data_IF_728850698004
#
_entry.id   IF_728850698004
#
_cell.length_a   1.000
_cell.length_b   1.000
_cell.length_c   1.000
_cell.angle_alpha   90.00
_cell.angle_beta   90.00
_cell.angle_gamma   90.00
#
_symmetry.space_group_name_H-M   'P 1'
#
loop_
_entity.id
_entity.type
_entity.pdbx_description
1 polymer ?
#
# COMPACT_ATOMS: atom_id res chain seq x y z
N UNK A 1 17.66 18.37 14.29
CA UNK A 1 17.39 19.21 12.96
C UNK A 1 15.43 19.22 13.17
N UNK A 2 14.98 20.11 13.66
CA UNK A 2 13.37 19.98 13.87
C UNK A 2 12.94 20.70 12.41
N UNK A 3 12.22 19.94 11.81
CA UNK A 3 11.12 20.13 10.57
C UNK A 3 9.72 20.73 10.75
N UNK A 4 9.94 22.36 10.89
CA UNK A 4 9.01 22.55 10.70
C UNK A 4 8.45 22.16 9.97
N UNK A 5 6.55 21.69 10.32
CA UNK A 5 5.39 21.20 10.24
C UNK A 5 4.82 21.86 9.49
N UNK A 6 4.75 22.77 7.81
CA UNK A 6 3.75 23.24 7.24
C UNK A 6 2.40 22.44 6.77
N UNK A 7 1.66 22.69 7.51
CA UNK A 7 0.00 21.77 7.35
C UNK A 7 -0.19 22.10 5.85
N UNK A 8 0.57 23.24 4.70
CA UNK A 8 0.27 23.43 3.38
C UNK A 8 1.11 22.74 2.30
N UNK A 9 2.09 21.69 3.07
CA UNK A 9 2.96 20.98 2.60
C UNK A 9 2.71 19.62 2.93
N UNK A 10 2.07 19.08 1.51
CA UNK A 10 1.74 17.70 1.50
C UNK A 10 2.85 16.90 2.18
N UNK A 11 2.86 16.38 3.03
CA UNK A 11 3.68 15.24 3.57
C UNK A 11 5.11 15.45 3.41
N UNK A 12 5.86 14.56 2.44
CA UNK A 12 7.32 14.47 2.04
C UNK A 12 7.39 14.98 0.63
N UNK A 13 6.33 15.92 0.21
CA UNK A 13 6.63 16.34 -1.04
C UNK A 13 7.80 16.88 -1.28
N UNK A 14 8.56 16.36 -2.53
CA UNK A 14 10.26 16.75 -3.05
C UNK A 14 11.30 16.10 -2.34
N UNK A 15 10.82 15.35 -1.53
CA UNK A 15 11.95 14.38 -0.54
C UNK A 15 12.03 12.94 -1.12
N UNK A 16 13.02 12.13 -0.79
CA UNK A 16 13.08 10.85 -1.46
C UNK A 16 12.14 9.81 -0.53
N UNK A 17 11.56 8.97 -0.85
CA UNK A 17 10.64 8.34 -0.32
C UNK A 17 11.14 7.78 0.31
N UNK A 18 10.90 7.46 1.61
CA UNK A 18 11.61 6.27 2.93
C UNK A 18 11.23 5.28 2.45
N UNK A 19 11.73 4.19 2.77
CA UNK A 19 11.39 2.63 2.67
C UNK A 19 10.05 2.53 3.76
N UNK A 20 8.71 2.05 3.28
CA UNK A 20 7.22 1.96 3.91
C UNK A 20 7.58 0.72 5.54
N UNK A 21 9.14 0.08 5.96
CA UNK A 21 8.92 -0.95 6.69
C UNK A 21 8.36 -2.36 6.74
N UNK A 22 7.57 -2.13 5.48
CA UNK A 22 6.47 -3.39 5.42
C UNK A 22 7.36 -4.44 5.21
N UNK A 23 6.65 -5.99 6.21
CA UNK A 23 7.83 -7.16 5.97
C UNK A 23 7.02 -8.40 5.07
N UNK A 24 6.38 -7.45 4.41
CA UNK A 24 5.33 -9.14 4.27
C UNK A 24 4.62 -8.79 3.21
N UNK A 25 5.18 -9.04 1.72
CA UNK A 25 4.88 -8.65 0.44
C UNK A 25 4.10 -9.62 -0.25
N UNK A 26 3.19 -10.07 -0.92
CA UNK A 26 2.36 -10.62 -1.42
C UNK A 26 2.16 -10.00 -3.17
N UNK A 27 2.36 -11.60 -4.15
CA UNK A 27 2.05 -10.63 -5.80
C UNK A 27 -0.15 -11.09 -5.48
N UNK A 28 -1.04 -10.92 -6.50
CA UNK A 28 -2.21 -11.20 -7.42
C UNK A 28 -2.51 -12.74 -6.73
N UNK A 29 -1.36 -13.78 -6.64
CA UNK A 29 -1.84 -15.19 -6.74
C UNK A 29 -1.43 -14.95 -4.78
N UNK A 30 -1.45 -14.04 -4.53
CA UNK A 30 -1.13 -14.21 -2.71
C UNK A 30 0.05 -14.98 -2.43
N UNK A 31 0.95 -15.19 -3.27
CA UNK A 31 2.17 -15.89 -3.15
C UNK A 31 2.82 -14.66 -2.22
N UNK A 32 3.82 -15.15 -0.99
CA UNK A 32 5.26 -13.80 -0.37
C UNK A 32 5.22 -13.77 -1.79
N UNK A 33 6.55 -12.56 -1.74
CA UNK A 33 7.23 -11.96 -2.41
C UNK A 33 8.65 -11.58 -1.42
N UNK A 34 9.21 -12.24 -1.56
CA UNK A 34 10.66 -12.52 -0.74
C UNK A 34 11.25 -10.70 -1.45
N UNK A 35 11.49 -10.24 -0.35
CA UNK A 35 12.67 -8.51 -0.74
C UNK A 35 11.99 -7.96 -1.75
N UNK A 36 10.86 -7.44 -1.48
CA UNK A 36 9.90 -6.79 -1.80
C UNK A 36 9.67 -5.36 -1.15
N UNK A 37 9.96 -4.16 -1.88
CA UNK A 37 9.84 -2.94 -0.88
C UNK A 37 10.14 -1.76 -2.53
N UNK A 38 9.63 -0.76 -2.10
CA UNK A 38 10.07 0.70 -2.74
C UNK A 38 11.04 0.61 -3.12
N UNK A 39 12.61 0.34 -2.89
CA UNK A 39 13.55 0.14 -3.67
C UNK A 39 13.65 -1.23 -4.86
N UNK A 40 12.43 -1.94 -4.75
CA UNK A 40 12.55 -2.86 -5.87
C UNK A 40 11.67 -3.27 -6.60
N UNK A 41 10.52 -2.37 -6.19
CA UNK A 41 9.20 -1.95 -7.06
C UNK A 41 9.79 -1.10 -8.43
N UNK A 42 9.56 -1.85 -9.44
CA UNK A 42 9.78 -1.37 -10.96
C UNK A 42 9.14 -0.03 -11.49
N UNK A 43 9.31 0.23 -12.66
CA UNK A 43 8.55 1.66 -12.47
C UNK A 43 9.30 3.36 -12.63
N UNK A 44 8.94 3.55 -13.47
CA UNK A 44 9.14 5.14 -13.44
C UNK A 44 8.29 5.71 -12.30
N UNK A 45 7.24 5.29 -11.94
CA UNK A 45 6.43 5.87 -11.22
C UNK A 45 5.56 4.44 -10.36
N UNK A 46 5.95 4.98 -8.89
CA UNK A 46 5.18 4.11 -8.24
C UNK A 46 4.28 4.67 -7.07
N UNK A 47 2.78 3.69 -7.63
CA UNK A 47 1.29 4.38 -7.11
C UNK A 47 1.07 3.53 -5.38
N UNK A 48 1.13 4.25 -4.61
CA UNK A 48 0.67 3.35 -3.57
C UNK A 48 -0.48 3.85 -2.79
N UNK A 49 -1.51 2.89 -2.86
CA UNK A 49 -3.24 3.19 -2.12
C UNK A 49 -2.86 2.16 -0.80
N UNK A 50 -2.72 3.44 0.35
CA UNK A 50 -3.33 2.41 1.49
C UNK A 50 -4.41 2.70 1.69
N UNK A 51 -4.79 1.63 2.79
CA UNK A 51 -6.32 1.43 2.74
C UNK A 51 -6.43 0.66 3.78
N UNK A 52 -7.67 1.02 4.75
CA UNK A 52 -7.88 -0.12 6.01
C UNK A 52 -9.44 -0.33 5.88
N UNK A 53 -9.37 -2.21 5.69
CA UNK A 53 -10.65 -2.81 5.29
C UNK A 53 -11.90 -2.22 6.18
N UNK A 54 -11.83 -2.32 6.98
CA UNK A 54 -12.74 -1.14 7.87
C UNK A 54 -13.06 -0.19 7.45
N UNK A 55 -12.40 0.40 6.73
CA UNK A 55 -12.81 1.83 6.09
C UNK A 55 -13.83 1.85 4.77
N UNK A 56 -15.00 2.38 5.07
CA UNK A 56 -16.55 2.65 4.25
C UNK A 56 -15.90 3.40 3.07
N UNK A 57 -14.85 4.79 3.61
CA UNK A 57 -14.55 5.20 2.34
C UNK A 57 -13.58 4.67 1.49
N UNK A 58 -12.22 3.89 1.72
CA UNK A 58 -11.63 2.93 1.04
C UNK A 58 -12.53 2.21 0.17
N UNK A 59 -13.76 1.43 0.40
CA UNK A 59 -14.60 0.19 -0.32
C UNK A 59 -15.24 1.22 -0.97
N UNK A 60 -16.34 2.72 -1.07
CA UNK A 60 -17.19 3.34 -1.25
C UNK A 60 -16.16 4.23 -2.85
N UNK A 61 -15.03 4.78 -2.55
CA UNK A 61 -14.50 5.85 -3.00
C UNK A 61 -13.41 5.08 -3.57
N UNK A 62 -12.56 4.50 -2.90
CA UNK A 62 -11.08 4.48 -3.29
C UNK A 62 -10.50 3.65 -3.87
N UNK A 63 -11.16 2.05 -3.79
CA UNK A 63 -11.18 1.15 -4.48
C UNK A 63 -11.95 1.32 -5.74
N UNK A 64 -13.12 2.20 -6.20
CA UNK A 64 -13.38 1.94 -7.19
C UNK A 64 -12.35 3.06 -8.02
N UNK A 65 -11.58 4.09 -7.31
CA UNK A 65 -10.95 4.66 -8.40
C UNK A 65 -9.39 4.12 -8.92
N UNK A 66 -8.87 3.42 -8.18
CA UNK A 66 -7.97 2.68 -8.07
C UNK A 66 -8.19 1.89 -8.85
N UNK A 67 -9.59 0.63 -9.51
CA UNK A 67 -9.44 0.47 -10.27
C UNK A 67 -9.56 0.82 -12.08
N UNK A 68 -10.15 2.68 -12.16
CA UNK A 68 -9.81 2.97 -13.19
C UNK A 68 -8.71 3.29 -13.66
N UNK A 69 -7.60 3.66 -12.46
CA UNK A 69 -6.23 4.18 -12.62
C UNK A 69 -5.66 2.51 -12.92
N UNK A 70 -5.85 1.59 -12.46
CA UNK A 70 -5.00 0.18 -12.93
C UNK A 70 -5.54 0.01 -14.69
N UNK A 71 -6.80 0.47 -14.55
CA UNK A 71 -7.39 -0.07 -16.33
C UNK A 71 -6.90 0.69 -17.31
N UNK A 72 -6.90 2.20 -16.39
CA UNK A 72 -6.41 3.07 -17.60
C UNK A 72 -5.08 2.79 -17.99
N UNK A 73 -4.11 2.64 -17.30
CA UNK A 73 -2.78 2.32 -17.19
C UNK A 73 -2.57 0.86 -17.49
N UNK A 74 -2.98 0.00 -17.64
CA UNK A 74 -3.10 -1.46 -18.04
C UNK A 74 -2.03 -1.28 -19.32
N UNK A 75 -1.03 -2.70 -19.08
CA UNK A 75 0.17 -2.85 -19.74
C UNK A 75 1.41 -1.63 -19.76
N UNK A 76 0.75 -0.77 -19.36
CA UNK A 76 2.26 0.71 -18.88
C UNK A 76 2.91 -0.28 -18.09
N UNK A 77 4.58 -0.12 -18.76
CA UNK A 77 6.19 -0.33 -17.77
C UNK A 77 6.16 0.57 -17.08
N UNK A 78 5.63 1.58 -16.99
CA UNK A 78 6.03 2.90 -16.58
C UNK A 78 5.31 2.89 -14.87
N UNK A 79 4.68 2.53 -14.61
CA UNK A 79 3.97 2.81 -13.05
C UNK A 79 3.72 1.52 -12.83
N UNK A 80 4.02 1.21 -11.25
CA UNK A 80 3.74 0.14 -10.57
C UNK A 80 2.53 0.06 -9.57
N UNK A 81 2.15 -0.33 -8.99
CA UNK A 81 0.79 -0.33 -8.17
C UNK A 81 1.21 -1.23 -6.67
N UNK A 82 1.25 -0.48 -6.02
CA UNK A 82 1.19 -1.34 -4.27
C UNK A 82 -0.13 -0.82 -3.50
N UNK A 83 -1.10 -2.09 -2.89
CA UNK A 83 -2.00 -1.58 -2.26
C UNK A 83 -1.64 -2.40 -0.56
N UNK A 84 -1.39 -1.21 0.27
CA UNK A 84 -0.62 -1.01 1.09
C UNK A 84 -2.15 -1.26 2.49
N UNK A 85 -2.30 -2.71 3.18
CA UNK A 85 -3.19 -2.11 4.19
C UNK A 85 -2.82 -1.80 5.24
N UNK A 86 -3.00 -0.54 6.02
CA UNK A 86 -2.64 0.10 7.37
C UNK A 86 -3.27 -0.75 8.74
N UNK A 87 -3.28 -1.47 9.32
CA UNK A 87 -3.96 -1.94 10.03
C UNK A 87 -3.41 -1.16 11.77
N UNK A 88 -3.57 -0.22 11.53
CA UNK A 88 -3.15 0.69 13.11
C UNK A 88 -4.13 0.30 14.56
N UNK A 89 -5.74 -0.18 13.90
CA UNK A 89 -6.14 -0.09 14.70
C UNK A 89 -7.52 -1.11 14.41
N UNK A 90 -8.58 -1.94 15.02
CA UNK A 90 -9.41 -3.28 14.74
C UNK A 90 -8.40 -4.53 13.95
N UNK A 91 -7.35 -4.73 15.00
CA UNK A 91 -6.51 -5.71 14.22
C UNK A 91 -7.10 -7.20 14.00
N UNK A 92 -8.84 -7.57 14.58
CA UNK A 92 -9.37 -8.40 14.23
C UNK A 92 -10.05 -8.04 12.88
N UNK A 93 -10.39 -6.85 12.82
CA UNK A 93 -10.91 -6.54 11.19
C UNK A 93 -10.36 -6.32 10.18
N UNK A 94 -8.54 -6.27 10.19
CA UNK A 94 -7.73 -5.88 9.24
C UNK A 94 -6.96 -6.83 9.33
N UNK A 95 -6.88 -8.32 9.55
CA UNK A 95 -6.47 -9.60 8.87
C UNK A 95 -5.81 -9.83 8.12
N UNK A 96 -4.75 -11.05 7.97
CA UNK A 96 -4.08 -11.22 6.74
C UNK A 96 -5.09 -11.48 5.86
N UNK A 97 -6.14 -12.36 5.84
CA UNK A 97 -7.52 -12.77 4.83
C UNK A 97 -8.34 -11.88 4.31
N UNK A 98 -8.13 -10.87 4.75
CA UNK A 98 -8.97 -9.34 4.06
C UNK A 98 -8.07 -8.52 2.86
N UNK A 99 -7.22 -9.06 2.43
CA UNK A 99 -6.37 -8.16 1.13
C UNK A 99 -7.16 -8.84 -0.24
N UNK A 100 -8.04 -9.51 -0.16
CA UNK A 100 -8.73 -10.34 -1.42
C UNK A 100 -9.03 -9.53 -2.64
N UNK A 101 -9.25 -7.99 -1.72
CA UNK A 101 -10.19 -7.16 -2.68
C UNK A 101 -9.01 -6.18 -3.12
N UNK A 102 -7.82 -6.30 -2.57
CA UNK A 102 -7.01 -5.29 -3.31
C UNK A 102 -6.47 -6.44 -4.23
N UNK A 103 -6.56 -7.48 -3.68
CA UNK A 103 -5.39 -8.78 -5.00
C UNK A 103 -6.08 -8.81 -5.98
N UNK A 104 -7.47 -8.47 -6.18
CA UNK A 104 -8.43 -8.52 -6.93
C UNK A 104 -7.55 -7.36 -8.38
N UNK A 105 -7.59 -6.26 -7.70
CA UNK A 105 -7.55 -5.17 -8.22
C UNK A 105 -6.11 -5.05 -8.83
N UNK A 106 -4.80 -5.13 -7.73
CA UNK A 106 -3.62 -4.92 -8.39
C UNK A 106 -3.04 -6.12 -8.19
N UNK A 107 -2.42 -6.29 -9.48
CA UNK A 107 -0.80 -7.28 -10.37
C UNK A 107 -0.09 -7.35 -9.39
N UNK A 108 0.55 -6.44 -9.32
CA UNK A 108 1.94 -6.08 -8.83
C UNK A 108 2.34 -6.46 -8.05
N UNK A 109 1.88 -6.00 -6.76
CA UNK A 109 2.12 -6.43 -5.19
C UNK A 109 0.84 -5.70 -4.44
N UNK A 110 0.49 -6.66 -3.34
CA UNK A 110 -0.38 -6.58 -2.13
C UNK A 110 -0.01 -6.66 -0.96
N UNK A 111 0.00 -6.10 0.36
CA UNK A 111 0.68 -6.31 1.55
C UNK A 111 -0.01 -5.97 2.68
N UNK A 112 -0.10 -6.35 3.51
CA UNK A 112 -0.67 -5.86 4.93
C UNK A 112 0.57 -5.70 5.80
N UNK A 113 0.82 -4.77 6.68
CA UNK A 113 1.84 -4.34 7.69
C UNK A 113 0.91 -4.90 8.94
N UNK A 114 1.10 -5.74 9.71
CA UNK A 114 0.56 -6.11 10.46
C UNK A 114 1.28 -5.26 11.73
N UNK A 115 0.64 -4.94 12.55
CA UNK A 115 1.16 -3.92 13.61
C UNK A 115 0.50 -4.32 14.92
N UNK A 116 0.27 -5.61 15.21
CA UNK A 116 -0.07 -5.78 16.61
C UNK A 116 1.28 -5.33 17.77
N UNK A 117 0.56 -5.08 19.00
CA UNK A 117 1.85 -4.11 19.86
C UNK A 117 2.60 -4.60 20.73
N UNK A 118 3.01 -6.11 20.11
CA UNK A 118 3.84 -7.08 20.54
C UNK A 118 5.19 -7.31 19.91
N UNK A 119 5.48 -6.19 19.41
CA UNK A 119 7.74 -6.14 19.58
C UNK A 119 7.94 -4.98 20.68
N UNK A 120 8.11 -6.14 21.48
CA UNK A 120 9.54 -5.60 22.34
C UNK A 120 10.43 -6.32 22.21
N UNK A 121 11.74 -6.04 22.39
CA UNK A 121 12.99 -6.53 21.90
C UNK A 121 13.59 -7.37 21.96
#
# INVERSE_FOLDING_TARGET
MQTDFDPRQPGILGQAAPELGVTQWVDAAGQPLSHFGLSHMPGAFKLLFCFQDACPGCHSAGFPSLIKLVEGLRGSRMVSFAAVQTAFEDFEHNSYERIDRARAVISDATVIRPTSPTESP
#
